data_IF_225187089588
#
_entry.id   IF_225187089588
#
_cell.length_a   1.000
_cell.length_b   1.000
_cell.length_c   1.000
_cell.angle_alpha   90.00
_cell.angle_beta   90.00
_cell.angle_gamma   90.00
#
_symmetry.space_group_name_H-M   'P 1'
#
loop_
_entity.id
_entity.type
_entity.pdbx_description
1 polymer ?
#
# COMPACT_ATOMS: atom_id res chain seq x y z
N UNK A 1 11.57 -3.31 16.86
CA UNK A 1 11.02 -3.09 15.43
C UNK A 1 9.63 -3.82 15.04
N UNK A 2 8.72 -3.41 14.66
CA UNK A 2 7.68 -3.78 14.52
C UNK A 2 7.46 -4.02 13.07
N UNK A 3 6.88 -5.73 11.92
CA UNK A 3 7.05 -6.02 11.06
C UNK A 3 5.33 -5.69 10.92
N UNK A 4 5.06 -4.86 9.34
CA UNK A 4 3.59 -5.49 9.35
C UNK A 4 3.66 -5.77 8.18
N UNK A 5 3.10 -6.74 7.66
CA UNK A 5 2.56 -7.35 6.60
C UNK A 5 1.41 -6.67 5.42
N UNK A 6 1.64 -5.95 4.49
CA UNK A 6 1.23 -4.95 3.32
C UNK A 6 0.71 -5.99 2.76
N UNK A 7 -0.62 -6.23 1.79
CA UNK A 7 -1.21 -7.10 0.93
C UNK A 7 -1.66 -5.80 -0.18
N UNK A 8 -1.38 -5.68 -1.33
CA UNK A 8 -1.62 -4.58 -2.22
C UNK A 8 -2.56 -5.24 -3.40
N UNK A 9 -3.95 -5.31 -3.48
CA UNK A 9 -4.22 -5.79 -4.52
C UNK A 9 -4.78 -4.43 -5.95
N UNK A 10 -4.04 -4.91 -7.03
CA UNK A 10 -3.58 -4.03 -8.34
C UNK A 10 -5.44 -4.54 -9.02
N UNK A 11 -5.83 -3.37 -9.89
CA UNK A 11 -7.25 -3.93 -10.55
C UNK A 11 -7.04 -4.55 -11.97
N UNK A 12 -8.08 -5.53 -11.72
CA UNK A 12 -8.10 -6.50 -12.95
C UNK A 12 -8.73 -5.66 -14.79
N UNK A 13 -8.65 -4.45 -14.82
CA UNK A 13 -9.33 -3.83 -16.20
C UNK A 13 -7.85 -3.81 -16.86
N UNK A 14 -7.50 -3.18 -18.33
CA UNK A 14 -6.67 -3.11 -19.10
C UNK A 14 -6.00 -2.01 -18.63
N UNK A 15 -5.05 -1.69 -18.74
CA UNK A 15 -3.42 -0.76 -18.44
C UNK A 15 -3.71 -0.55 -16.63
N UNK A 16 -4.44 -1.58 -16.00
CA UNK A 16 -4.59 -1.31 -14.47
C UNK A 16 -3.24 -1.62 -13.60
N UNK A 17 -1.77 -2.14 -14.22
CA UNK A 17 -0.83 -2.25 -13.97
C UNK A 17 0.14 -1.27 -14.22
N UNK A 18 1.47 -1.21 -13.32
CA UNK A 18 2.29 -0.42 -13.46
C UNK A 18 4.03 -0.85 -13.09
N UNK A 19 4.51 -0.01 -13.48
CA UNK A 19 6.31 -0.15 -13.34
C UNK A 19 6.73 0.97 -12.39
N UNK A 20 6.16 1.41 -12.06
CA UNK A 20 6.20 2.91 -11.70
C UNK A 20 6.55 2.43 -10.12
N UNK A 21 7.40 3.30 -9.54
CA UNK A 21 7.52 3.07 -7.70
C UNK A 21 6.08 3.15 -7.07
N UNK A 22 5.76 2.45 -6.39
CA UNK A 22 5.05 2.40 -5.53
C UNK A 22 6.08 2.92 -3.63
N UNK A 23 5.32 3.66 -3.07
CA UNK A 23 5.85 3.90 -1.40
C UNK A 23 4.55 3.64 -1.28
N UNK A 24 4.90 3.15 0.17
CA UNK A 24 4.09 3.16 1.11
C UNK A 24 4.61 3.67 2.90
N UNK A 25 3.23 4.06 3.47
CA UNK A 25 4.00 4.58 5.01
C UNK A 25 2.24 4.39 5.68
N UNK A 26 2.78 3.51 6.85
CA UNK A 26 1.47 3.33 7.82
C UNK A 26 1.28 4.28 8.35
N UNK A 27 0.22 4.63 8.76
CA UNK A 27 -0.13 6.17 9.93
C UNK A 27 -0.43 5.60 10.96
N UNK A 28 -0.35 5.61 12.17
CA UNK A 28 -1.72 4.81 13.60
C UNK A 28 -1.69 5.62 14.33
N UNK A 29 -2.18 5.81 15.48
CA UNK A 29 -2.27 6.74 16.37
C UNK A 29 -1.30 6.99 17.36
N UNK A 30 0.40 6.07 17.20
CA UNK A 30 1.46 6.48 17.70
C UNK A 30 2.53 7.11 17.16
N UNK A 31 2.15 7.31 15.79
CA UNK A 31 3.14 7.74 14.80
C UNK A 31 3.15 6.96 13.59
N UNK A 32 3.51 6.94 12.55
CA UNK A 32 4.01 6.44 11.22
C UNK A 32 5.41 5.86 11.37
N UNK A 33 5.57 4.53 10.37
CA UNK A 33 6.46 3.87 9.82
C UNK A 33 7.23 4.90 9.22
N UNK A 34 8.27 4.46 8.58
CA UNK A 34 9.55 4.98 7.19
C UNK A 34 8.31 4.87 6.19
N UNK A 35 9.35 5.18 4.96
CA UNK A 35 8.52 5.47 3.57
C UNK A 35 9.66 4.55 3.25
N UNK A 36 8.40 3.78 3.02
CA UNK A 36 9.31 2.05 2.49
C UNK A 36 8.64 1.94 0.90
N UNK A 37 9.52 1.71 -0.03
CA UNK A 37 9.34 1.28 -1.31
C UNK A 37 8.92 -0.44 -1.42
N UNK A 38 7.86 -0.59 -1.91
CA UNK A 38 7.56 -1.70 -2.01
C UNK A 38 7.94 -2.58 -3.21
N UNK A 39 9.12 -2.95 -3.26
CA UNK A 39 9.36 -3.99 -4.76
C UNK A 39 9.82 -5.52 -3.57
N UNK A 40 9.29 -6.13 -4.78
CA UNK A 40 9.68 -7.82 -4.36
C UNK A 40 10.44 -8.23 -5.54
N UNK A 41 11.25 -9.68 -5.74
CA UNK A 41 11.99 -9.59 -6.65
C UNK A 41 11.07 -10.42 -7.83
N UNK A 42 10.96 -10.46 -8.58
CA UNK A 42 9.99 -9.94 -10.42
C UNK A 42 9.38 -9.29 -10.56
N UNK A 43 8.11 -9.41 -11.22
CA UNK A 43 6.93 -8.31 -11.49
C UNK A 43 6.15 -7.86 -10.50
N UNK A 44 5.66 -6.88 -9.75
CA UNK A 44 4.80 -6.52 -8.64
C UNK A 44 3.88 -5.13 -9.29
N UNK A 45 2.94 -5.32 -8.94
CA UNK A 45 1.87 -4.52 -9.46
C UNK A 45 1.44 -4.91 -10.56
N UNK A 46 1.10 -6.00 -11.18
CA UNK A 46 0.77 -6.51 -12.36
C UNK A 46 -0.98 -6.66 -12.43
N UNK A 47 -1.02 -6.39 -13.59
CA UNK A 47 -2.50 -6.57 -13.85
C UNK A 47 -3.61 -7.75 -13.30
N UNK A 48 -4.56 -7.32 -12.29
CA UNK A 48 -5.34 -8.00 -11.19
C UNK A 48 -4.13 -8.71 -10.54
N UNK A 49 -2.95 -8.46 -10.21
CA UNK A 49 -2.32 -8.94 -9.29
C UNK A 49 -2.28 -8.62 -7.52
N UNK A 50 -2.00 -9.36 -6.67
CA UNK A 50 -2.32 -9.16 -5.11
C UNK A 50 -0.71 -9.75 -4.88
N UNK A 51 -0.30 -8.30 -4.59
CA UNK A 51 1.44 -8.65 -4.00
C UNK A 51 1.39 -8.31 -2.41
N UNK A 52 2.39 -8.76 -1.76
CA UNK A 52 2.69 -9.24 -0.30
C UNK A 52 4.16 -8.47 -0.11
N UNK A 53 3.99 -7.23 1.21
CA UNK A 53 5.41 -6.98 1.46
C UNK A 53 5.52 -6.73 2.91
N UNK A 54 6.82 -6.74 3.13
CA UNK A 54 6.91 -6.20 4.67
C UNK A 54 7.33 -4.63 4.97
N UNK A 55 6.82 -3.94 5.86
CA UNK A 55 7.38 -2.71 6.01
C UNK A 55 7.51 -3.01 7.45
N UNK A 56 8.15 -2.19 8.13
CA UNK A 56 9.18 -1.75 9.24
C UNK A 56 8.38 -0.81 10.02
N UNK A 57 8.18 -0.83 11.35
CA UNK A 57 8.18 0.37 12.07
C UNK A 57 9.54 0.42 12.83
N UNK A 58 10.07 1.66 13.40
CA UNK A 58 10.59 1.61 14.84
C UNK A 58 10.21 1.43 15.95
N UNK A 59 9.26 1.48 15.82
CA UNK A 59 8.12 1.53 17.48
C UNK A 59 6.70 1.04 17.05
N UNK A 60 6.42 0.08 18.00
CA UNK A 60 4.72 0.23 17.85
C UNK A 60 3.67 1.28 17.16
N UNK A 61 2.95 1.40 16.23
CA UNK A 61 2.24 2.54 15.50
C UNK A 61 1.04 2.52 16.40
N UNK A 62 0.46 1.22 17.11
CA UNK A 62 -0.94 1.35 17.41
C UNK A 62 -2.11 1.58 16.37
N UNK A 63 -3.47 1.38 17.03
CA UNK A 63 -4.27 1.47 16.13
C UNK A 63 -4.14 2.20 14.79
N UNK A 64 -4.27 1.52 13.41
CA UNK A 64 -3.94 2.08 12.27
C UNK A 64 -4.86 2.81 11.93
N UNK A 65 -4.66 4.15 11.37
CA UNK A 65 -5.36 5.14 11.16
C UNK A 65 -5.36 5.36 9.43
N UNK A 66 -4.61 4.89 8.68
CA UNK A 66 -4.75 5.49 7.46
C UNK A 66 -3.38 5.00 6.52
N UNK A 67 -3.64 4.32 5.74
CA UNK A 67 -2.13 3.75 4.63
C UNK A 67 -2.56 5.00 3.64
N UNK A 68 -0.64 5.61 3.81
CA UNK A 68 -0.25 6.41 2.63
C UNK A 68 0.76 5.92 1.56
N UNK A 69 -0.01 5.67 0.53
CA UNK A 69 0.21 5.34 -0.94
C UNK A 69 1.20 6.57 -1.61
N UNK A 70 2.22 6.03 -2.29
CA UNK A 70 2.81 7.18 -3.16
C UNK A 70 3.40 6.46 -4.63
N UNK A 71 2.73 6.86 -5.60
CA UNK A 71 3.04 6.61 -7.10
C UNK A 71 4.34 7.63 -7.40
N UNK A 72 5.46 7.24 -7.70
CA UNK A 72 6.52 8.06 -8.58
C UNK A 72 6.95 7.29 -9.65
N UNK A 73 7.14 8.03 -10.63
CA UNK A 73 7.80 8.14 -12.50
C UNK A 73 9.37 7.30 -11.55
N UNK A 74 9.04 5.83 -12.48
CA UNK A 74 10.34 4.89 -12.29
C UNK A 74 11.34 5.73 -13.70
N UNK A 75 10.71 5.44 -15.01
CA UNK A 75 11.43 5.54 -16.57
C UNK A 75 10.43 5.98 -17.13
N UNK A 76 9.07 5.19 -17.47
CA UNK A 76 7.99 5.85 -18.60
C UNK A 76 6.62 6.30 -17.11
N UNK A 77 6.00 7.03 -17.87
CA UNK A 77 4.64 7.21 -17.44
C UNK A 77 3.51 6.40 -17.41
N UNK A 78 3.28 5.79 -16.37
CA UNK A 78 2.04 4.80 -16.38
C UNK A 78 0.98 5.24 -15.21
N UNK A 79 -0.22 4.80 -15.84
CA UNK A 79 -1.50 4.62 -14.40
C UNK A 79 -1.49 3.57 -13.73
N UNK A 80 -2.02 3.89 -12.19
CA UNK A 80 -1.94 2.32 -11.48
C UNK A 80 -3.34 2.58 -10.91
N UNK A 81 -4.15 1.08 -10.93
CA UNK A 81 -5.26 1.00 -10.48
C UNK A 81 -5.37 0.36 -9.03
N UNK A 82 -5.39 0.95 -8.16
CA UNK A 82 -4.79 0.18 -6.85
C UNK A 82 -6.53 0.34 -6.43
N UNK A 83 -7.21 -1.24 -5.87
CA UNK A 83 -8.24 -1.70 -5.57
C UNK A 83 -8.32 -1.78 -4.14
N UNK A 84 -7.22 -2.22 -3.36
CA UNK A 84 -7.24 -2.37 -1.47
C UNK A 84 -5.89 -2.40 -1.08
N UNK A 85 -5.83 -2.03 0.06
CA UNK A 85 -4.43 -2.46 0.77
C UNK A 85 -4.82 -2.89 1.67
N UNK A 86 -4.54 -3.90 2.37
CA UNK A 86 -4.94 -4.73 3.79
C UNK A 86 -3.62 -4.64 4.44
N UNK A 87 -3.49 -4.56 5.54
CA UNK A 87 -2.25 -4.22 6.70
C UNK A 87 -3.03 -5.54 7.77
N UNK A 88 -1.54 -6.35 8.09
CA UNK A 88 -1.70 -7.50 9.13
C UNK A 88 -0.48 -6.59 10.46
N UNK A 89 -1.24 -6.83 11.47
CA UNK A 89 -0.61 -6.31 12.69
C UNK A 89 0.68 -7.08 13.22
N UNK A 90 1.85 -6.32 13.37
CA UNK A 90 2.63 -7.51 14.27
C UNK A 90 2.22 -8.75 15.26
N UNK A 91 2.94 -9.69 15.09
CA UNK A 91 2.46 -11.07 15.81
C UNK A 91 0.97 -11.77 15.42
N UNK A 92 0.87 -11.65 14.35
CA UNK A 92 -0.87 -12.25 14.13
C UNK A 92 -2.03 -11.32 14.75
N UNK A 93 -3.01 -11.07 13.39
CA UNK A 93 -4.10 -10.50 14.11
C UNK A 93 -5.30 -10.24 12.68
N UNK A 94 -5.65 -9.31 12.97
CA UNK A 94 -7.06 -9.24 11.61
C UNK A 94 -6.34 -8.29 10.77
N UNK A 95 -6.58 -8.60 10.16
CA UNK A 95 -5.80 -7.74 8.60
C UNK A 95 -6.78 -6.35 8.98
N UNK A 96 -6.28 -5.62 8.70
CA UNK A 96 -7.44 -4.35 8.39
C UNK A 96 -7.43 -3.89 6.65
N UNK A 97 -8.09 -3.72 6.42
CA UNK A 97 -8.81 -3.37 4.89
C UNK A 97 -8.71 -1.67 4.83
N UNK A 98 -8.12 -1.04 3.68
CA UNK A 98 -8.16 0.56 3.14
C UNK A 98 -8.58 0.17 1.99
N UNK A 99 -9.87 0.48 1.50
CA UNK A 99 -10.52 0.41 0.50
C UNK A 99 -9.72 1.55 -0.63
N UNK A 100 -8.97 1.52 -1.96
CA UNK A 100 -8.66 2.59 -2.68
C UNK A 100 -9.88 2.78 -3.71
N UNK A 101 -9.69 1.57 -4.16
CA UNK A 101 -10.93 1.83 -5.98
C UNK A 101 -10.32 3.30 -6.69
N UNK A 102 -9.32 3.12 -6.87
CA UNK A 102 -9.26 4.68 -7.77
C UNK A 102 -7.67 4.29 -8.58
N UNK A 103 -8.00 5.70 -9.54
CA UNK A 103 -6.52 5.25 -10.63
C UNK A 103 -5.69 6.55 -9.64
N UNK A 104 -4.40 6.17 -9.23
CA UNK A 104 -3.18 7.10 -9.20
C UNK A 104 -2.34 7.44 -10.61
N UNK A 105 -2.21 8.39 -10.84
CA UNK A 105 -1.91 8.97 -12.09
C UNK A 105 -1.24 10.16 -12.00
N UNK A 106 0.33 9.76 -12.57
CA UNK A 106 1.14 10.96 -12.31
C UNK A 106 2.30 10.43 -11.01
N UNK A 107 2.90 11.72 -10.70
CA UNK A 107 3.78 11.67 -9.21
C UNK A 107 1.97 11.95 -8.49
N UNK A 108 2.19 10.75 -7.14
CA UNK A 108 0.46 11.37 -6.63
C UNK A 108 0.92 10.60 -5.27
N UNK A 109 0.50 11.51 -4.17
CA UNK A 109 0.54 11.21 -2.64
C UNK A 109 -1.10 10.73 -2.49
N UNK A 110 -1.73 9.69 -1.92
CA UNK A 110 -2.72 9.48 -1.50
C UNK A 110 -2.76 8.90 -0.45
N UNK A 111 -4.17 9.44 0.87
CA UNK A 111 -4.42 8.68 1.67
C UNK A 111 -5.25 8.05 2.00
N UNK A 112 -5.68 6.38 2.60
CA UNK A 112 -6.82 5.92 2.32
C UNK A 112 -7.17 5.31 3.90
N UNK A 113 -8.18 5.93 4.26
CA UNK A 113 -8.49 5.21 5.58
C UNK A 113 -9.33 4.13 5.44
N UNK A 114 -9.49 3.39 6.73
CA UNK A 114 -9.68 2.34 6.78
C UNK A 114 -11.50 1.88 6.44
N UNK A 115 -11.85 1.12 5.73
CA UNK A 115 -13.15 0.67 5.12
C UNK A 115 -14.35 0.83 6.19
N UNK A 116 -14.54 1.10 7.67
CA UNK A 116 -15.24 0.55 8.42
C UNK A 116 -16.18 1.83 8.80
N UNK A 117 -17.44 1.84 7.76
CA UNK A 117 -18.06 2.83 8.17
C UNK A 117 -18.86 2.43 8.93
N UNK A 118 -18.54 3.63 10.47
CA UNK A 118 -19.72 3.23 11.44
C UNK A 118 -20.94 4.48 10.90
#
# INVERSE_FOLDING_TARGET
MEEYKVTVATGTSEYSGTNNYIYVTLVGENGQSERTILDNPGLDFCRGAVDEYKVCSPAPLGPLLLVRLEKQRYWVEDNWFCRYVTVEPPGGGIALTFPCYRWLIGDVKVEIREGTGN
#
